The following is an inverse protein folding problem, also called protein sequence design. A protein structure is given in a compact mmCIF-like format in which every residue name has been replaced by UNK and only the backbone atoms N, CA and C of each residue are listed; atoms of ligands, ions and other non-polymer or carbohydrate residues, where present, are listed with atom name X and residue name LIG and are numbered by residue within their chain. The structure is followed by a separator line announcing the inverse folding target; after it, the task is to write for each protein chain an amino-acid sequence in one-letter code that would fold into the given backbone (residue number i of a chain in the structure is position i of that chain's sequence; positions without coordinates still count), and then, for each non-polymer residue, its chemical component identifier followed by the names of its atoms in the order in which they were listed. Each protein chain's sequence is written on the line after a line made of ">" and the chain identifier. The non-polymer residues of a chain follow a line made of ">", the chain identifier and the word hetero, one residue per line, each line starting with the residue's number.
data_IF_875261659202
#
_entry.id   IF_875261659202
#
_cell.length_a   1.000
_cell.length_b   1.000
_cell.length_c   1.000
_cell.angle_alpha   90.00
_cell.angle_beta   90.00
_cell.angle_gamma   90.00
#
_symmetry.space_group_name_H-M   'P 1'
#
loop_
_entity.id
_entity.type
_entity.pdbx_description
1 polymer ?
#
# COMPACT_ATOMS: atom_id res chain seq x y z
N UNK A 1 11.28 9.49 -18.38
CA UNK A 1 10.57 9.93 -17.60
C UNK A 1 9.47 9.47 -16.63
N UNK A 2 9.62 8.98 -15.68
CA UNK A 2 8.75 8.22 -14.75
C UNK A 2 8.69 9.78 -13.95
N UNK A 3 7.13 10.02 -13.60
CA UNK A 3 6.76 10.98 -13.10
C UNK A 3 6.79 10.63 -11.39
N UNK A 4 6.38 11.47 -10.91
CA UNK A 4 6.63 11.26 -9.39
C UNK A 4 5.39 9.99 -8.92
N UNK A 5 4.28 9.85 -9.82
CA UNK A 5 3.15 8.72 -9.56
C UNK A 5 3.87 7.25 -9.72
N UNK A 6 4.84 7.14 -11.16
CA UNK A 6 5.67 5.99 -11.17
C UNK A 6 6.68 5.75 -10.18
N UNK A 7 7.67 6.89 -9.58
CA UNK A 7 8.80 6.63 -8.37
C UNK A 7 7.52 5.81 -7.06
N UNK A 8 6.55 6.65 -6.87
CA UNK A 8 5.96 6.17 -5.48
C UNK A 8 5.75 4.37 -5.79
N UNK A 9 4.86 4.05 -6.92
CA UNK A 9 4.66 3.12 -7.61
C UNK A 9 5.71 1.68 -7.18
N UNK A 10 7.11 1.87 -7.94
CA UNK A 10 7.87 1.44 -7.79
C UNK A 10 8.45 1.11 -6.56
N UNK A 11 8.41 1.93 -5.54
CA UNK A 11 8.64 1.70 -3.89
C UNK A 11 7.74 0.84 -3.69
N UNK A 12 6.36 1.07 -3.78
CA UNK A 12 5.29 0.48 -3.21
C UNK A 12 5.11 -1.31 -3.71
N UNK A 13 5.72 -1.42 -5.28
CA UNK A 13 5.93 -2.46 -6.03
C UNK A 13 7.15 -3.32 -4.90
N UNK A 14 8.10 -2.53 -4.73
CA UNK A 14 9.07 -3.09 -3.69
C UNK A 14 8.74 -3.49 -2.47
N UNK A 15 7.53 -3.88 -2.33
CA UNK A 15 6.78 -3.90 -0.82
C UNK A 15 7.13 -2.48 0.33
N UNK A 16 7.55 -1.48 0.22
CA UNK A 16 7.59 -0.18 0.80
C UNK A 16 6.21 0.02 1.28
N UNK A 17 5.86 0.52 2.41
CA UNK A 17 5.09 1.47 2.67
C UNK A 17 4.71 2.88 2.53
N UNK A 18 4.00 3.47 2.23
CA UNK A 18 3.52 4.53 1.39
C UNK A 18 4.32 6.02 2.11
N UNK A 19 4.76 5.78 3.90
CA UNK A 19 4.96 6.29 4.67
C UNK A 19 6.88 6.41 4.10
N UNK A 20 7.66 5.01 3.86
CA UNK A 20 9.15 4.77 3.56
C UNK A 20 9.26 5.52 2.36
N UNK A 21 8.21 4.85 1.31
CA UNK A 21 8.14 5.65 0.13
C UNK A 21 8.55 6.97 0.33
N UNK A 22 7.24 8.04 0.96
CA UNK A 22 7.40 9.34 0.85
C UNK A 22 8.89 9.80 1.32
N UNK A 23 9.22 9.40 2.42
CA UNK A 23 10.61 9.31 2.86
C UNK A 23 11.60 9.62 2.03
N UNK A 24 11.64 8.04 0.90
CA UNK A 24 12.73 7.87 -0.06
C UNK A 24 12.94 9.06 -1.13
N UNK A 25 11.68 9.62 -1.18
CA UNK A 25 11.79 10.08 -2.51
C UNK A 25 11.47 11.81 -2.17
N UNK A 26 11.35 12.12 -0.72
CA UNK A 26 11.58 13.61 -0.11
C UNK A 26 10.21 14.15 -0.47
N UNK A 27 9.27 13.50 -0.58
CA UNK A 27 7.44 14.18 -1.08
C UNK A 27 6.71 14.40 0.17
N UNK A 28 5.83 14.96 0.30
CA UNK A 28 4.56 14.45 1.20
C UNK A 28 4.24 13.75 1.59
N UNK A 29 3.59 13.08 2.81
CA UNK A 29 2.99 11.68 2.89
C UNK A 29 1.48 11.83 2.46
N UNK A 30 0.97 12.69 1.99
CA UNK A 30 -0.71 12.58 1.90
C UNK A 30 -0.59 12.74 0.40
N UNK A 31 0.65 13.04 -0.48
CA UNK A 31 0.61 13.00 -1.89
C UNK A 31 0.88 11.47 -2.24
N UNK A 32 1.94 10.50 -1.31
CA UNK A 32 2.17 9.08 -1.37
C UNK A 32 1.12 8.07 -1.10
N UNK A 33 -0.06 8.25 -0.24
CA UNK A 33 -1.06 8.00 0.44
C UNK A 33 -1.85 8.00 -0.82
N UNK A 34 -2.07 9.25 -1.40
CA UNK A 34 -2.93 9.48 -2.85
C UNK A 34 -2.68 8.79 -3.81
N UNK A 35 -1.35 8.34 -4.17
CA UNK A 35 -0.87 7.67 -5.35
C UNK A 35 -1.19 6.22 -4.86
N UNK A 36 -1.09 6.05 -3.66
CA UNK A 36 -1.11 4.63 -3.10
C UNK A 36 -2.84 3.92 -3.21
N UNK A 37 -3.49 4.71 -2.86
CA UNK A 37 -4.79 5.08 -2.42
C UNK A 37 -5.57 4.84 -4.75
N UNK A 38 -5.14 5.41 -5.32
CA UNK A 38 -5.01 5.46 -7.02
C UNK A 38 -4.87 3.89 -7.64
N UNK A 39 -3.39 3.76 -7.25
CA UNK A 39 -2.95 2.64 -7.53
C UNK A 39 -3.88 1.27 -7.00
N UNK A 40 -4.51 1.38 -5.53
CA UNK A 40 -5.17 0.08 -5.27
C UNK A 40 -6.70 0.37 -6.24
N UNK A 41 -7.03 1.97 -6.51
CA UNK A 41 -8.38 1.38 -7.59
C UNK A 41 -8.36 1.08 -8.98
N UNK A 42 -6.83 0.99 -9.26
CA UNK A 42 -6.68 0.45 -10.93
C UNK A 42 -5.82 -1.19 -10.17
N UNK A 43 -6.07 -1.44 -9.44
CA UNK A 43 -5.65 -2.63 -8.67
C UNK A 43 -4.22 -3.18 -9.07
N UNK A 44 -3.08 -2.02 -8.84
CA UNK A 44 -1.81 -1.84 -9.54
C UNK A 44 -1.25 -2.40 -8.08
N UNK A 45 -1.75 -2.19 -7.11
CA UNK A 45 -1.70 -2.55 -5.52
C UNK A 45 -2.45 -2.82 -4.87
N UNK A 46 -2.16 -3.96 -3.56
CA UNK A 46 -2.96 -3.91 -3.47
C UNK A 46 -2.09 -3.72 -1.22
N UNK A 47 -3.02 -2.93 -0.92
CA UNK A 47 -3.19 -2.79 0.49
C UNK A 47 -3.05 -4.20 1.02
N UNK A 48 -1.91 -4.31 2.15
CA UNK A 48 -2.40 -5.48 3.05
C UNK A 48 -3.61 -4.98 4.13
N UNK A 49 -4.23 -4.41 4.20
CA UNK A 49 -5.58 -4.01 5.13
C UNK A 49 -6.48 -4.33 3.97
N UNK A 50 -6.35 -4.07 3.03
CA UNK A 50 -7.78 -4.36 1.93
C UNK A 50 -8.03 -6.27 1.50
N UNK A 51 -6.83 -6.75 1.59
CA UNK A 51 -6.87 -8.35 2.06
C UNK A 51 -7.40 -8.78 3.44
N UNK A 52 -7.45 -7.61 4.18
CA UNK A 52 -8.05 -8.11 5.77
C UNK A 52 -9.61 -8.13 5.38
N UNK A 53 -10.21 -7.69 4.71
CA UNK A 53 -11.51 -7.99 4.73
C UNK A 53 -12.21 -8.75 4.10
N UNK A 54 -11.23 -9.91 3.29
CA UNK A 54 -11.82 -11.36 3.56
C UNK A 54 -11.11 -11.98 3.87
N UNK A 55 -10.48 -11.50 4.87
CA UNK A 55 -9.92 -12.87 5.58
C UNK A 55 -10.37 -13.04 7.17
N UNK A 56 -11.22 -13.93 7.02
CA UNK A 56 -11.63 -14.80 8.24
C UNK A 56 -10.55 -14.97 9.29
N UNK A 57 -10.59 -14.01 10.16
CA UNK A 57 -8.78 -14.27 11.34
C UNK A 57 -8.78 -15.83 11.98
N UNK A 58 -8.16 -16.25 11.47
CA UNK A 58 -7.66 -18.33 12.02
C UNK A 58 -7.38 -19.19 10.50
N UNK A 59 -7.67 -18.00 9.89
CA UNK A 59 -7.84 -19.25 8.41
C UNK A 59 -6.83 -19.60 7.09
N UNK A 60 -5.45 -18.58 7.60
CA UNK A 60 -4.98 -18.22 7.00
C UNK A 60 -3.01 -17.55 7.66
N UNK A 61 -1.85 -17.96 7.39
CA UNK A 61 -1.15 -17.23 8.49
C UNK A 61 -0.84 -15.52 7.76
N UNK A 62 -1.39 -15.61 6.71
CA UNK A 62 -1.23 -14.59 6.17
C UNK A 62 -2.25 -13.19 6.40
N UNK A 63 -3.26 -13.70 7.47
CA UNK A 63 -4.20 -13.14 7.70
C UNK A 63 -4.07 -12.67 9.13
N UNK A 64 -2.95 -13.37 10.29
CA UNK A 64 -2.33 -12.72 10.80
C UNK A 64 -1.37 -11.75 11.70
N UNK A 65 -1.33 -11.10 10.55
CA UNK A 65 -1.55 -9.24 10.67
C UNK A 65 -2.43 -8.62 10.22
N UNK A 66 -3.44 -9.07 10.10
CA UNK A 66 -5.03 -8.20 9.60
C UNK A 66 -5.43 -7.64 11.23
N UNK A 67 -5.60 -6.27 11.56
CA UNK A 67 -6.35 -5.90 12.35
C UNK A 67 -7.83 -6.38 12.53
N UNK A 68 -7.70 -6.98 13.54
CA UNK A 68 -8.90 -7.34 14.11
C UNK A 68 -10.43 -6.06 13.33
N UNK A 69 -11.11 -6.41 12.89
CA UNK A 69 -12.25 -5.79 12.61
C UNK A 69 -12.87 -5.12 13.12
N UNK A 70 -12.94 -3.94 13.25
CA UNK A 70 -14.21 -3.05 14.17
C UNK A 70 -15.66 -3.16 13.39
#
# INVERSE_FOLDING_TARGET
>A
MTGVFGAVMERLAAGESPRTAARTLGIPLDLAEAVAAEGERFGLVMRAGAACGTCVPGDSPACAGCPLAR
#
